data_IF_944541165003
#
_entry.id   IF_944541165003
#
_cell.length_a   1.000
_cell.length_b   1.000
_cell.length_c   1.000
_cell.angle_alpha   90.00
_cell.angle_beta   90.00
_cell.angle_gamma   90.00
#
_symmetry.space_group_name_H-M   'P 1'
#
loop_
_entity.id
_entity.type
_entity.pdbx_description
1 polymer ?
#
# COMPACT_ATOMS: atom_id res chain seq x y z
N UNK A 1 3.97 0.80 -9.29
CA UNK A 1 3.50 0.08 -7.99
C UNK A 1 2.00 0.34 -7.74
N UNK A 2 2.62 1.30 -6.82
CA UNK A 2 1.02 1.58 -6.09
C UNK A 2 -0.21 1.54 -7.28
N UNK A 3 -0.58 1.91 -8.27
CA UNK A 3 -1.41 2.01 -8.99
C UNK A 3 -1.47 0.73 -9.52
N UNK A 4 -0.75 0.19 -10.73
CA UNK A 4 -0.76 -0.70 -10.92
C UNK A 4 -0.84 -2.13 -9.81
N UNK A 5 -1.62 -1.91 -8.26
CA UNK A 5 -1.75 -2.71 -7.31
C UNK A 5 -3.01 -2.48 -7.28
N UNK A 6 -3.38 -0.90 -7.26
CA UNK A 6 -4.73 -0.73 -7.35
C UNK A 6 -5.56 -1.21 -7.87
N UNK A 7 -5.24 -1.57 -9.74
CA UNK A 7 -6.04 -1.79 -10.75
C UNK A 7 -5.97 -3.17 -10.78
N UNK A 8 -5.05 -4.10 -9.87
CA UNK A 8 -4.99 -5.54 -9.71
C UNK A 8 -6.49 -5.69 -9.06
N UNK A 9 -6.88 -5.12 -7.66
CA UNK A 9 -7.66 -4.48 -6.79
C UNK A 9 -9.02 -4.31 -7.48
N UNK A 10 -9.06 -3.57 -8.74
CA UNK A 10 -10.33 -2.55 -9.09
C UNK A 10 -10.45 -1.69 -8.30
N UNK A 11 -9.55 -0.94 -7.43
CA UNK A 11 -9.63 0.39 -7.14
C UNK A 11 -9.16 1.60 -7.92
N UNK A 12 -10.41 1.82 -7.68
CA UNK A 12 -10.26 3.20 -8.90
C UNK A 12 -11.08 4.85 -8.13
N UNK A 13 -11.37 4.28 -7.19
CA UNK A 13 -12.16 6.05 -6.69
C UNK A 13 -10.90 6.34 -5.33
N UNK A 14 -10.09 7.04 -6.18
CA UNK A 14 -8.81 7.54 -5.22
C UNK A 14 -8.40 8.68 -5.60
N UNK A 15 -7.85 9.96 -4.65
CA UNK A 15 -7.55 11.15 -4.68
C UNK A 15 -5.73 11.00 -4.01
N UNK A 16 -5.01 11.94 -4.67
CA UNK A 16 -3.92 12.02 -4.59
C UNK A 16 -3.49 13.34 -3.43
N UNK A 17 -3.08 13.21 -2.45
CA UNK A 17 -2.72 14.23 -1.79
C UNK A 17 -1.03 14.39 -1.58
N UNK A 18 -0.73 15.80 -1.58
CA UNK A 18 1.12 16.53 -1.68
C UNK A 18 0.66 17.13 0.20
N UNK A 19 0.93 16.36 0.82
CA UNK A 19 1.02 16.58 2.50
C UNK A 19 2.62 17.31 2.91
N UNK A 20 1.78 18.80 3.20
CA UNK A 20 3.21 19.44 3.09
C UNK A 20 3.37 20.44 4.87
N UNK A 21 4.59 21.03 4.85
CA UNK A 21 4.62 21.53 6.40
C UNK A 21 4.15 22.40 6.31
N UNK A 22 3.71 22.90 7.59
CA UNK A 22 3.20 24.58 8.05
C UNK A 22 4.38 25.26 8.48
N UNK A 23 5.01 26.29 7.05
CA UNK A 23 6.38 26.71 8.11
C UNK A 23 6.09 27.34 9.19
N UNK A 24 5.31 28.08 9.91
CA UNK A 24 4.64 28.62 11.17
C UNK A 24 5.18 27.19 12.13
N UNK A 25 4.89 26.02 11.93
CA UNK A 25 4.98 25.35 13.17
C UNK A 25 6.09 24.80 13.32
N UNK A 26 6.51 25.68 13.94
CA UNK A 26 8.58 25.28 14.76
C UNK A 26 8.26 24.63 15.60
N UNK A 27 8.05 23.85 15.93
CA UNK A 27 7.37 22.63 17.19
C UNK A 27 7.48 21.42 16.53
N UNK A 28 6.23 21.44 15.59
CA UNK A 28 6.18 19.93 14.92
C UNK A 28 6.98 19.61 14.24
N UNK A 29 7.47 20.20 12.76
CA UNK A 29 8.47 20.18 11.82
C UNK A 29 10.08 20.25 12.77
N UNK A 30 10.76 19.03 11.70
CA UNK A 30 12.35 19.40 11.85
C UNK A 30 12.56 20.68 11.06
N UNK A 31 14.04 20.96 12.06
CA UNK A 31 14.18 22.59 11.69
C UNK A 31 15.18 22.15 10.02
N UNK A 32 15.07 22.39 9.44
CA UNK A 32 15.68 22.59 8.00
C UNK A 32 15.01 22.98 6.96
N UNK A 33 14.94 23.99 7.11
CA UNK A 33 13.82 24.79 5.74
C UNK A 33 14.67 24.56 4.38
N UNK A 34 15.94 24.14 3.97
CA UNK A 34 16.52 24.08 2.93
C UNK A 34 15.89 22.45 2.49
N UNK A 35 16.02 21.54 3.31
CA UNK A 35 15.77 20.24 2.74
C UNK A 35 14.52 20.39 2.71
N UNK A 36 13.30 20.90 3.66
CA UNK A 36 12.23 20.86 3.44
C UNK A 36 11.84 21.43 2.01
N UNK A 37 11.92 22.44 1.58
CA UNK A 37 12.13 23.14 0.44
C UNK A 37 12.40 21.59 -0.80
N UNK A 38 13.64 21.67 -0.89
CA UNK A 38 14.38 20.72 -1.37
C UNK A 38 13.33 19.62 -1.93
N UNK A 39 12.88 18.75 -0.52
CA UNK A 39 11.88 17.63 -0.33
C UNK A 39 10.83 17.65 -1.37
N UNK A 40 9.67 18.93 -0.86
CA UNK A 40 8.98 18.98 -1.63
C UNK A 40 8.13 19.53 -2.69
N UNK A 41 9.62 20.33 -3.44
CA UNK A 41 10.08 20.36 -4.90
C UNK A 41 10.22 19.02 -5.81
N UNK A 42 11.23 18.22 -5.08
CA UNK A 42 10.79 16.92 -5.72
C UNK A 42 9.68 16.03 -5.80
N UNK A 43 8.75 16.16 -4.58
CA UNK A 43 8.03 15.44 -4.98
C UNK A 43 7.08 16.14 -5.87
N UNK A 44 6.98 17.62 -6.26
CA UNK A 44 6.08 18.06 -6.73
C UNK A 44 6.32 17.46 -8.04
N UNK A 45 7.56 18.08 -8.43
CA UNK A 45 8.37 17.54 -9.80
C UNK A 45 7.84 15.92 -10.73
N UNK A 46 7.99 15.17 -9.28
CA UNK A 46 7.43 13.86 -9.53
C UNK A 46 6.17 13.35 -10.09
N UNK A 47 5.53 14.20 -9.37
CA UNK A 47 4.48 14.09 -9.49
C UNK A 47 3.44 14.70 -10.83
N UNK A 48 3.96 15.25 -11.19
CA UNK A 48 3.99 16.58 -12.77
C UNK A 48 4.96 15.68 -13.44
N UNK A 49 5.37 14.56 -13.60
CA UNK A 49 6.10 14.01 -14.55
C UNK A 49 5.11 12.98 -14.64
N UNK A 50 4.89 12.27 -14.15
CA UNK A 50 3.93 11.43 -13.33
C UNK A 50 2.40 11.31 -13.72
N UNK A 51 2.31 12.48 -14.51
CA UNK A 51 1.20 13.33 -15.22
C UNK A 51 -0.47 13.11 -13.90
N UNK A 52 0.09 13.44 -12.44
CA UNK A 52 -1.13 12.98 -11.70
C UNK A 52 -1.74 14.13 -10.90
N UNK A 53 -2.99 14.04 -10.87
CA UNK A 53 -3.94 15.11 -10.09
C UNK A 53 -3.39 15.05 -9.18
N UNK A 54 -3.53 16.03 -8.22
CA UNK A 54 -3.20 16.09 -6.71
C UNK A 54 -3.78 17.16 -6.20
N UNK A 55 -3.67 17.26 -4.81
CA UNK A 55 -4.15 18.67 -3.90
C UNK A 55 -2.68 18.61 -2.75
N UNK A 56 -2.47 20.20 -2.88
CA UNK A 56 -1.49 20.32 -1.55
C UNK A 56 -2.37 20.82 -0.28
N UNK A 57 -1.89 19.41 0.65
CA UNK A 57 -2.38 20.18 2.20
C UNK A 57 -1.29 20.72 3.23
N UNK A 58 -1.39 22.16 3.68
CA UNK A 58 -0.53 22.41 4.55
C UNK A 58 -0.70 21.94 5.87
N UNK A 59 0.29 21.60 6.67
CA UNK A 59 -0.09 21.31 8.08
C UNK A 59 0.23 19.49 8.36
N UNK A 60 -0.31 18.82 7.21
CA UNK A 60 -0.39 17.20 7.25
C UNK A 60 0.83 16.51 7.22
N UNK A 61 1.72 17.24 6.64
CA UNK A 61 3.02 16.90 6.54
C UNK A 61 3.70 15.66 7.71
N UNK A 62 4.84 14.76 7.72
CA UNK A 62 5.08 14.05 8.81
C UNK A 62 6.33 15.12 9.27
N UNK A 63 7.11 15.15 11.21
CA UNK A 63 7.56 15.85 11.32
C UNK A 63 9.29 15.94 10.82
N UNK A 64 9.21 14.78 9.75
CA UNK A 64 10.31 13.97 9.39
C UNK A 64 10.54 14.57 8.13
N UNK A 65 9.46 14.74 7.45
CA UNK A 65 9.40 14.71 5.89
C UNK A 65 8.14 15.01 5.21
N UNK A 66 8.26 15.76 4.46
CA UNK A 66 6.74 15.87 3.36
C UNK A 66 6.48 14.34 2.33
N UNK A 67 5.05 14.16 2.38
CA UNK A 67 4.71 12.92 2.35
C UNK A 67 4.06 12.95 1.30
N UNK A 68 3.64 11.79 -0.36
CA UNK A 68 2.63 11.86 -0.97
C UNK A 68 1.52 10.71 -0.27
N UNK A 69 0.39 11.06 -0.34
CA UNK A 69 -0.98 10.17 0.10
C UNK A 69 -2.08 9.90 -0.76
N UNK A 70 -2.06 8.38 -0.70
CA UNK A 70 -3.23 8.11 -1.35
C UNK A 70 -4.32 7.83 -1.10
N UNK A 71 -5.30 8.70 -0.66
CA UNK A 71 -6.64 8.74 -0.01
C UNK A 71 -7.51 7.45 -1.23
N UNK A 72 -8.16 6.75 -0.37
CA UNK A 72 -9.67 5.93 -1.17
C UNK A 72 -10.54 6.26 -0.20
N UNK A 73 -11.86 6.52 -1.08
CA UNK A 73 -13.34 6.36 -0.29
C UNK A 73 -13.76 5.17 -0.14
N UNK A 74 -14.20 4.45 1.05
CA UNK A 74 -14.85 3.52 0.92
C UNK A 74 -16.09 3.37 0.97
N UNK A 75 -16.70 2.21 0.42
CA UNK A 75 -17.93 2.07 -0.07
C UNK A 75 -19.07 2.76 1.50
N UNK A 76 -18.31 2.99 2.88
CA UNK A 76 -18.98 3.02 4.09
C UNK A 76 -17.70 3.83 5.02
N UNK A 77 -18.16 5.04 5.68
CA UNK A 77 -17.36 5.75 5.84
C UNK A 77 -17.10 6.73 5.35
N UNK A 78 -15.72 7.26 6.53
CA UNK A 78 -14.81 8.50 5.72
C UNK A 78 -13.72 7.90 4.73
N UNK A 79 -12.75 8.95 3.65
CA UNK A 79 -11.67 8.89 3.43
C UNK A 79 -10.82 8.21 4.24
N UNK A 80 -9.88 7.16 3.64
CA UNK A 80 -8.61 7.21 4.24
C UNK A 80 -7.26 6.63 3.68
N UNK A 81 -5.98 7.02 4.26
CA UNK A 81 -5.32 6.54 3.31
C UNK A 81 -4.95 5.25 3.02
N UNK A 82 -4.62 4.57 2.43
CA UNK A 82 -4.38 3.57 1.98
C UNK A 82 -3.31 3.00 1.55
N UNK A 83 -2.45 4.48 0.40
CA UNK A 83 -1.08 4.23 0.21
C UNK A 83 -0.20 5.49 0.61
N UNK A 84 1.03 5.44 0.94
CA UNK A 84 2.20 6.71 1.27
C UNK A 84 3.32 6.20 0.69
N UNK A 85 3.74 7.57 0.05
CA UNK A 85 5.08 7.32 -0.02
C UNK A 85 5.91 8.63 0.64
N UNK A 86 6.48 8.16 1.79
CA UNK A 86 7.39 9.71 2.29
C UNK A 86 8.97 9.87 2.48
N UNK A 87 8.93 10.84 2.44
CA UNK A 87 10.36 11.18 2.42
C UNK A 87 10.81 11.83 3.63
N UNK A 88 12.04 10.88 3.98
CA UNK A 88 12.86 11.48 5.06
C UNK A 88 14.43 11.40 5.50
N UNK A 89 14.37 13.12 5.60
CA UNK A 89 15.17 13.50 6.04
C UNK A 89 15.98 13.38 7.56
N UNK A 90 15.34 13.58 8.40
CA UNK A 90 15.41 13.81 9.65
C UNK A 90 16.49 12.45 10.51
N UNK A 91 15.48 11.55 10.63
CA UNK A 91 15.79 10.44 11.08
C UNK A 91 17.21 9.97 10.74
N UNK A 92 17.32 9.55 9.82
CA UNK A 92 18.92 9.39 8.85
C UNK A 92 19.95 9.86 9.90
N UNK A 93 19.85 11.40 9.76
CA UNK A 93 20.34 12.30 10.22
C UNK A 93 20.63 12.08 12.05
N UNK A 94 19.56 12.04 12.74
CA UNK A 94 19.52 11.51 14.09
C UNK A 94 20.28 10.21 14.47
N UNK A 95 20.01 9.11 13.59
CA UNK A 95 20.37 8.11 14.14
C UNK A 95 21.81 7.63 13.24
N UNK A 96 22.52 8.68 12.69
CA UNK A 96 23.89 8.80 11.89
C UNK A 96 24.21 8.13 10.92
N UNK A 97 23.04 7.93 10.37
CA UNK A 97 23.21 6.47 8.94
C UNK A 97 24.09 7.41 7.62
N UNK A 98 24.97 6.35 7.53
CA UNK A 98 25.97 6.93 6.20
C UNK A 98 26.14 5.99 5.59
N UNK A 99 26.35 6.46 4.15
CA UNK A 99 26.28 5.63 3.06
C UNK A 99 27.94 6.45 2.29
N UNK A 100 28.95 5.34 1.62
CA UNK A 100 30.13 5.73 0.69
C UNK A 100 29.20 5.84 -0.52
N UNK A 101 29.39 7.73 -0.87
CA UNK A 101 29.23 8.09 -2.65
C UNK A 101 30.24 7.64 -3.28
N UNK A 102 29.88 7.80 -4.38
CA UNK A 102 30.48 7.49 -5.90
C UNK A 102 31.76 8.08 -5.38
N UNK A 103 32.14 9.64 -4.92
CA UNK A 103 33.38 9.93 -4.61
C UNK A 103 34.08 9.34 -3.40
N UNK A 104 33.52 8.31 -3.13
CA UNK A 104 34.61 8.18 -1.59
C UNK A 104 34.06 8.77 -0.27
N UNK A 105 33.19 9.79 -0.37
CA UNK A 105 32.99 10.46 1.22
C UNK A 105 31.82 9.78 1.60
N UNK A 106 31.72 10.01 2.90
CA UNK A 106 30.46 9.21 3.13
C UNK A 106 29.10 10.58 3.58
N UNK A 107 28.18 10.32 3.36
CA UNK A 107 27.30 10.97 3.13
C UNK A 107 26.28 10.44 3.89
N UNK A 108 25.09 11.18 4.56
CA UNK A 108 23.52 11.03 4.90
C UNK A 108 22.38 10.95 4.54
N UNK A 109 22.00 9.48 3.93
CA UNK A 109 21.31 9.46 3.09
C UNK A 109 20.06 9.49 3.12
N UNK A 110 18.90 9.91 2.29
CA UNK A 110 17.56 10.37 2.92
C UNK A 110 16.60 8.74 2.84
N UNK A 111 15.85 8.34 3.06
CA UNK A 111 15.38 7.43 3.38
C UNK A 111 13.48 7.99 2.82
N UNK A 112 12.97 6.52 1.66
CA UNK A 112 11.90 6.55 1.44
C UNK A 112 11.10 5.70 2.23
N UNK A 113 9.99 5.90 3.04
CA UNK A 113 8.93 5.16 3.52
C UNK A 113 7.97 5.02 2.47
N UNK A 114 7.81 3.42 2.29
CA UNK A 114 6.45 3.80 1.60
C UNK A 114 5.66 2.61 1.77
N UNK A 115 4.25 2.51 2.16
CA UNK A 115 3.26 1.91 2.28
C UNK A 115 2.33 1.42 1.12
N UNK A 116 2.03 0.48 0.37
CA UNK A 116 1.15 0.22 -1.03
C UNK A 116 0.05 -0.04 -0.65
N UNK A 117 -0.33 -0.89 0.60
CA UNK A 117 -1.55 -1.22 1.32
C UNK A 117 -1.96 -0.81 2.26
N UNK A 118 -1.01 0.20 3.25
CA UNK A 118 -1.30 0.57 4.77
C UNK A 118 -0.97 -0.76 5.15
N UNK A 119 -1.75 -0.56 6.51
CA UNK A 119 -1.91 -2.02 7.11
C UNK A 119 -2.42 -2.94 6.66
N UNK A 120 -2.07 -4.37 7.13
CA UNK A 120 -3.21 -5.55 6.89
C UNK A 120 -4.46 -5.71 6.80
N UNK A 121 -4.60 -5.02 8.40
CA UNK A 121 -6.14 -5.14 9.00
C UNK A 121 -6.92 -3.88 8.28
N UNK A 122 -6.38 -3.00 8.01
CA UNK A 122 -7.40 -1.89 7.54
C UNK A 122 -7.09 -2.09 6.31
N UNK A 123 -6.25 -3.01 5.14
CA UNK A 123 -6.64 -3.63 3.82
C UNK A 123 -7.65 -4.25 3.26
N UNK A 124 -7.63 -5.32 4.51
CA UNK A 124 -8.96 -6.63 4.89
C UNK A 124 -9.64 -5.99 4.77
N UNK A 125 -10.39 -4.76 5.90
CA UNK A 125 -11.65 -4.07 6.04
C UNK A 125 -12.12 -3.62 5.19
N UNK A 126 -11.32 -2.74 4.16
CA UNK A 126 -11.58 -1.94 2.62
C UNK A 126 -12.04 -2.70 2.15
N UNK A 127 -11.04 -4.02 1.47
CA UNK A 127 -11.99 -5.04 0.73
C UNK A 127 -12.72 -5.89 0.88
N UNK A 128 -13.00 -6.00 2.23
CA UNK A 128 -14.21 -6.78 2.50
C UNK A 128 -15.37 -6.11 2.10
N UNK A 129 -15.20 -4.31 2.69
CA UNK A 129 -16.74 -3.37 2.43
C UNK A 129 -16.72 -3.58 1.09
N UNK A 130 -15.86 -3.13 0.26
CA UNK A 130 -15.98 -2.73 -1.25
C UNK A 130 -16.69 -4.16 -1.94
N UNK A 131 -15.96 -5.21 -1.59
CA UNK A 131 -16.68 -6.26 -2.31
C UNK A 131 -17.58 -7.24 -1.59
N UNK A 132 -18.58 -6.33 -0.50
CA UNK A 132 -19.37 -6.98 0.10
C UNK A 132 -19.22 -8.47 0.94
N UNK A 133 -17.85 -8.89 1.13
CA UNK A 133 -17.34 -10.02 1.36
C UNK A 133 -17.08 -11.32 -0.14
N UNK A 134 -17.60 -10.59 -1.20
CA UNK A 134 -17.31 -11.32 -2.52
C UNK A 134 -16.11 -11.39 -2.86
N UNK A 135 -15.31 -11.60 -2.52
CA UNK A 135 -13.84 -11.69 -2.43
C UNK A 135 -13.37 -12.08 -4.14
N UNK A 136 -12.99 -11.42 -4.98
CA UNK A 136 -12.37 -12.36 -5.87
C UNK A 136 -12.09 -13.47 -6.11
N UNK A 137 -11.81 -14.27 -7.34
CA UNK A 137 -11.33 -15.89 -7.11
C UNK A 137 -10.20 -16.07 -6.36
N UNK A 138 -9.33 -15.13 -7.15
CA UNK A 138 -7.84 -15.08 -7.09
C UNK A 138 -7.08 -14.49 -5.38
N UNK A 139 -8.24 -14.00 -5.08
CA UNK A 139 -7.97 -13.53 -3.63
C UNK A 139 -8.87 -14.42 -2.60
N UNK A 140 -9.83 -14.98 -2.95
CA UNK A 140 -11.06 -15.62 -2.24
C UNK A 140 -10.11 -16.61 -1.21
N UNK A 141 -10.15 -16.78 0.04
CA UNK A 141 -9.52 -18.19 0.84
C UNK A 141 -9.79 -19.72 0.38
N UNK A 142 -10.45 -19.74 -0.29
CA UNK A 142 -11.03 -20.58 -0.76
C UNK A 142 -11.63 -20.46 -2.54
N UNK A 143 -11.11 -21.07 -3.44
CA UNK A 143 -11.05 -20.77 -4.76
C UNK A 143 -11.52 -22.03 -5.42
N UNK A 144 -11.99 -22.81 -4.74
CA UNK A 144 -12.80 -24.31 -5.37
C UNK A 144 -13.13 -24.91 -4.53
N UNK A 145 -14.62 -25.47 -4.60
CA UNK A 145 -14.94 -26.08 -3.27
C UNK A 145 -15.76 -27.34 -4.20
N UNK A 146 -14.69 -28.61 -3.87
CA UNK A 146 -15.49 -30.02 -4.10
C UNK A 146 -16.37 -30.63 -3.33
N UNK A 147 -17.58 -30.45 -3.96
CA UNK A 147 -18.36 -32.00 -3.32
C UNK A 147 -19.07 -32.81 -3.85
N UNK A 148 -18.91 -34.37 -3.42
CA UNK A 148 -19.41 -35.47 -4.03
C UNK A 148 -20.91 -35.11 -4.13
N UNK A 149 -21.45 -35.52 -5.06
CA UNK A 149 -23.33 -35.67 -4.86
C UNK A 149 -23.32 -37.11 -3.67
N UNK A 150 -22.89 -37.85 -3.51
CA UNK A 150 -22.77 -38.82 -2.32
C UNK A 150 -21.72 -38.99 -1.11
N UNK A 151 -21.81 -38.67 0.14
CA UNK A 151 -20.91 -39.22 0.75
C UNK A 151 -20.64 -40.45 1.29
N UNK A 152 -21.64 -41.55 1.05
CA UNK A 152 -21.46 -42.32 1.45
C UNK A 152 -20.83 -43.98 0.27
N UNK A 153 -20.02 -43.01 -1.13
CA UNK A 153 -19.52 -43.87 -2.20
C UNK A 153 -18.11 -43.52 -2.01
N UNK A 154 -17.37 -44.22 -1.56
CA UNK A 154 -16.11 -44.56 -1.63
C UNK A 154 -15.49 -44.48 -2.70
N UNK A 155 -16.09 -44.67 -3.62
CA UNK A 155 -15.13 -44.30 -5.25
C UNK A 155 -14.96 -42.40 -5.66
N UNK A 156 -16.23 -42.11 -5.45
CA UNK A 156 -16.60 -40.65 -5.71
C UNK A 156 -16.09 -40.02 -4.33
N UNK A 157 -15.64 -40.55 -3.23
CA UNK A 157 -14.57 -39.96 -2.64
C UNK A 157 -13.26 -39.72 -2.94
N UNK A 158 -12.89 -40.66 -3.33
CA UNK A 158 -11.34 -41.06 -4.07
C UNK A 158 -11.09 -40.25 -5.16
N UNK A 159 -12.61 -39.71 -5.81
CA UNK A 159 -11.98 -39.25 -7.18
C UNK A 159 -12.11 -37.95 -6.64
N UNK A 160 -12.84 -37.24 -5.63
CA UNK A 160 -13.22 -35.87 -5.14
C UNK A 160 -11.36 -35.62 -4.42
N UNK A 161 -11.24 -36.81 -4.00
CA UNK A 161 -10.15 -36.24 -2.91
C UNK A 161 -8.79 -36.19 -4.22
N UNK A 162 -8.70 -37.05 -5.56
CA UNK A 162 -7.91 -36.93 -6.49
C UNK A 162 -7.80 -35.34 -7.18
N UNK A 163 -8.85 -35.28 -7.54
CA UNK A 163 -9.49 -33.75 -7.84
C UNK A 163 -8.58 -32.71 -6.80
N UNK A 164 -9.02 -32.36 -5.83
CA UNK A 164 -8.51 -31.65 -4.47
C UNK A 164 -7.17 -31.91 -5.02
N UNK A 165 -6.29 -32.56 -4.44
CA UNK A 165 -4.74 -33.18 -4.80
C UNK A 165 -4.46 -32.74 -6.27
N UNK A 166 -5.00 -32.36 -7.37
CA UNK A 166 -4.60 -31.79 -8.83
C UNK A 166 -4.83 -30.80 -8.43
N UNK A 167 -5.25 -29.90 -7.75
CA UNK A 167 -5.97 -28.23 -8.12
C UNK A 167 -4.54 -27.89 -7.09
N UNK A 168 -4.60 -28.26 -5.99
CA UNK A 168 -3.48 -28.02 -5.02
C UNK A 168 -2.25 -28.05 -5.61
N UNK A 169 -1.78 -28.82 -6.28
CA UNK A 169 -0.63 -29.01 -7.28
C UNK A 169 -0.61 -27.90 -8.13
N UNK A 170 -1.47 -27.08 -8.07
CA UNK A 170 -1.73 -26.37 -9.13
C UNK A 170 -1.80 -24.63 -7.91
N UNK A 171 -1.71 -24.95 -7.09
CA UNK A 171 -1.56 -24.02 -5.81
C UNK A 171 -2.99 -23.27 -5.86
N UNK A 172 -4.01 -24.71 -6.60
CA UNK A 172 -5.60 -24.15 -6.15
C UNK A 172 -5.59 -23.68 -4.57
N UNK A 173 -6.58 -23.22 -3.46
CA UNK A 173 -6.69 -23.25 -2.57
C UNK A 173 -8.42 -24.01 -2.62
N UNK A 174 -8.01 -25.31 -2.25
CA UNK A 174 -9.45 -25.88 -2.47
C UNK A 174 -9.85 -26.49 -1.55
N UNK A 175 -11.60 -26.41 -1.57
CA UNK A 175 -11.85 -27.35 0.25
C UNK A 175 -12.91 -28.65 -0.40
N UNK A 176 -12.48 -29.85 0.21
CA UNK A 176 -13.44 -30.90 -0.14
C UNK A 176 -14.49 -30.84 1.32
N UNK A 177 -15.66 -31.11 0.89
CA UNK A 177 -17.14 -31.18 1.62
C UNK A 177 -17.79 -32.53 1.35
#
# INVERSE_FOLDING_TARGET
LIFSTYEDFGITDYRCVLSLRDPEDKEKYHDDDEMWNKAENALREVMNELGLEYTEEIGEAAFYGPKLDVNVKPAVGNEITLSTCQLDFCLPAKFQLTYVDKDGEKKTPVVLHRAILGSLDRFMAYILEETKGNLPTWLAPIQVKVMPVKTDDDDLNAYANEICELLEAQNVRVDLD
#
